data_IF_458527496891
#
_entry.id   IF_458527496891
#
_cell.length_a   1.000
_cell.length_b   1.000
_cell.length_c   1.000
_cell.angle_alpha   90.00
_cell.angle_beta   90.00
_cell.angle_gamma   90.00
#
_symmetry.space_group_name_H-M   'P 1'
#
loop_
_entity.id
_entity.type
_entity.pdbx_description
1 polymer ?
#
# COMPACT_ATOMS: atom_id res chain seq x y z
N UNK A 1 30.88 -22.15 2.47
CA UNK A 1 30.85 -22.47 1.20
C UNK A 1 29.05 -22.19 0.96
N UNK A 2 28.68 -21.24 -0.09
CA UNK A 2 27.05 -20.89 0.23
C UNK A 2 27.00 -19.29 0.57
N UNK A 3 27.65 -18.72 -0.48
CA UNK A 3 27.28 -17.14 -0.31
C UNK A 3 26.15 -16.40 -1.08
N UNK A 4 25.42 -15.94 -0.12
CA UNK A 4 23.77 -16.33 -0.08
C UNK A 4 23.93 -14.50 -1.24
N UNK A 5 23.86 -15.16 -2.39
CA UNK A 5 23.83 -14.00 -4.01
C UNK A 5 22.38 -13.47 -3.40
N UNK A 6 22.93 -12.16 -2.59
CA UNK A 6 21.77 -11.08 -2.52
C UNK A 6 21.25 -10.20 -3.79
N UNK A 7 19.97 -10.76 -4.56
CA UNK A 7 19.58 -10.67 -5.43
C UNK A 7 19.94 -8.99 -5.76
N UNK A 8 20.60 -8.37 -6.28
CA UNK A 8 20.22 -6.30 -6.23
C UNK A 8 19.29 -6.15 -6.97
N UNK A 9 18.01 -6.28 -6.98
CA UNK A 9 16.75 -5.41 -7.81
C UNK A 9 17.05 -4.69 -8.62
N UNK A 10 17.69 -4.64 -9.82
CA UNK A 10 18.43 -3.50 -10.32
C UNK A 10 17.39 -2.49 -10.72
N UNK A 11 16.96 -1.57 -10.17
CA UNK A 11 15.72 -0.84 -10.54
C UNK A 11 16.33 0.06 -11.54
N UNK A 12 15.19 -0.23 -12.69
CA UNK A 12 15.56 0.10 -13.92
C UNK A 12 14.87 1.65 -14.19
N UNK A 13 14.99 2.22 -15.46
CA UNK A 13 14.20 3.72 -15.49
C UNK A 13 12.27 3.63 -15.77
N UNK A 14 12.52 2.24 -16.16
CA UNK A 14 11.10 1.91 -16.55
C UNK A 14 10.05 1.69 -15.42
N UNK A 15 11.36 1.34 -14.15
CA UNK A 15 10.24 0.70 -12.93
C UNK A 15 10.23 2.43 -12.55
N UNK A 16 10.33 3.74 -12.48
CA UNK A 16 10.24 4.89 -11.69
C UNK A 16 8.97 5.47 -12.87
N UNK A 17 7.95 6.47 -11.88
CA UNK A 17 6.81 6.85 -12.12
C UNK A 17 7.01 8.25 -12.62
N UNK A 18 6.95 8.50 -13.97
CA UNK A 18 7.25 9.82 -14.88
C UNK A 18 5.77 10.62 -15.12
N UNK A 19 5.94 11.81 -14.31
CA UNK A 19 4.53 12.92 -14.11
C UNK A 19 5.66 14.31 -14.98
N UNK A 20 4.97 15.18 -15.66
CA UNK A 20 5.57 16.42 -16.38
C UNK A 20 6.97 16.46 -15.79
N UNK A 21 6.86 16.77 -14.74
CA UNK A 21 8.44 17.76 -13.93
C UNK A 21 9.02 16.75 -12.92
N UNK A 22 8.17 15.64 -12.85
CA UNK A 22 8.89 14.69 -11.79
C UNK A 22 9.17 13.02 -11.76
N UNK A 23 10.15 12.84 -11.57
CA UNK A 23 10.37 11.19 -11.77
C UNK A 23 10.79 10.88 -10.43
N UNK A 24 10.06 9.54 -9.75
CA UNK A 24 9.75 9.35 -8.54
C UNK A 24 9.16 7.40 -8.54
N UNK A 25 10.21 6.91 -7.49
CA UNK A 25 9.60 5.70 -6.85
C UNK A 25 9.65 5.86 -5.64
N UNK A 26 8.09 6.39 -5.18
CA UNK A 26 7.47 6.24 -3.40
C UNK A 26 7.24 4.88 -3.41
N UNK A 27 7.70 3.91 -2.81
CA UNK A 27 7.12 3.10 -2.34
C UNK A 27 7.27 3.17 -0.80
N UNK A 28 5.88 3.11 -0.37
CA UNK A 28 5.23 3.40 1.00
C UNK A 28 4.64 2.25 1.98
N UNK A 29 5.34 1.26 3.01
CA UNK A 29 4.47 0.56 3.73
C UNK A 29 3.84 1.57 4.88
N UNK A 30 2.26 1.19 4.70
CA UNK A 30 1.26 1.48 5.35
C UNK A 30 0.59 0.25 6.65
N UNK A 31 0.70 0.55 7.74
CA UNK A 31 0.62 -0.90 8.69
C UNK A 31 -0.79 0.35 9.43
N UNK A 32 -1.87 0.01 9.82
CA UNK A 32 -2.89 0.40 10.83
C UNK A 32 -2.98 -0.41 11.19
N UNK A 33 -4.20 -0.26 12.69
CA UNK A 33 -5.02 -1.28 13.34
C UNK A 33 -6.36 -0.72 13.65
N UNK A 34 -7.06 -2.21 13.52
CA UNK A 34 -8.26 -1.67 14.38
C UNK A 34 -8.04 -1.19 15.80
N UNK A 35 -9.48 -0.15 15.95
CA UNK A 35 -9.38 0.76 17.19
C UNK A 35 -9.13 -0.22 18.64
N UNK A 36 -8.35 0.23 19.83
CA UNK A 36 -8.08 -0.69 20.33
C UNK A 36 -7.41 -1.88 19.96
N UNK A 37 -6.86 -2.18 18.87
CA UNK A 37 -5.94 -3.46 18.11
C UNK A 37 -6.98 -4.93 18.88
N UNK A 38 -8.08 -4.35 18.46
CA UNK A 38 -9.46 -5.54 18.02
C UNK A 38 -9.07 -6.38 17.45
N UNK A 39 -9.00 -8.23 17.72
CA UNK A 39 -9.06 -9.16 17.04
C UNK A 39 -10.38 -9.52 15.86
N UNK A 40 -10.57 -7.96 15.21
CA UNK A 40 -11.83 -7.85 14.34
C UNK A 40 -11.90 -8.22 12.78
N UNK A 41 -10.52 -8.38 12.18
CA UNK A 41 -10.20 -8.71 11.25
C UNK A 41 -10.51 -9.70 10.36
N UNK A 42 -11.44 -10.60 10.60
CA UNK A 42 -11.85 -12.19 10.75
C UNK A 42 -12.98 -12.26 9.24
N UNK A 43 -12.63 -14.08 9.15
CA UNK A 43 -13.97 -14.06 7.80
C UNK A 43 -14.16 -13.40 6.94
N UNK A 44 -15.38 -12.88 6.89
CA UNK A 44 -16.25 -11.59 6.08
C UNK A 44 -15.75 -10.56 6.22
N UNK A 45 -15.53 -10.05 7.55
CA UNK A 45 -14.96 -8.70 7.65
C UNK A 45 -13.56 -8.44 7.24
N UNK A 46 -12.67 -9.49 7.08
CA UNK A 46 -11.29 -9.09 6.45
C UNK A 46 -11.19 -9.26 5.15
N UNK A 47 -12.42 -10.04 4.22
CA UNK A 47 -12.41 -10.42 2.92
C UNK A 47 -13.33 -8.73 1.97
N UNK A 48 -14.15 -8.28 3.46
CA UNK A 48 -15.03 -6.68 2.89
C UNK A 48 -13.63 -5.33 3.45
N UNK A 49 -12.74 -5.27 4.29
CA UNK A 49 -11.70 -4.33 4.49
C UNK A 49 -10.62 -4.95 3.15
N UNK A 50 -10.62 -5.91 2.80
CA UNK A 50 -9.68 -5.93 1.62
C UNK A 50 -10.42 -5.28 0.45
N UNK A 51 -11.52 -5.82 0.07
CA UNK A 51 -12.10 -5.42 -0.98
C UNK A 51 -11.84 -3.62 -1.27
N UNK A 52 -12.50 -3.44 -0.18
CA UNK A 52 -12.78 -1.51 0.39
C UNK A 52 -11.24 -0.85 -0.11
N UNK A 53 -10.46 -1.39 0.65
CA UNK A 53 -9.11 -1.02 0.56
C UNK A 53 -8.55 -1.03 -1.07
N UNK A 54 -8.82 -2.04 -1.86
CA UNK A 54 -8.62 -2.46 -2.96
C UNK A 54 -9.45 -1.20 -3.75
N UNK A 55 -10.67 -1.16 -3.74
CA UNK A 55 -11.68 0.12 -4.57
C UNK A 55 -11.20 1.32 -4.07
N UNK A 56 -10.58 1.73 -3.27
CA UNK A 56 -10.49 3.03 -2.53
C UNK A 56 -9.07 3.23 -3.39
N UNK A 57 -7.67 2.43 -3.17
CA UNK A 57 -6.84 2.73 -3.89
C UNK A 57 -6.70 2.70 -5.53
N UNK A 58 -7.16 1.64 -6.04
CA UNK A 58 -8.23 2.19 -7.32
C UNK A 58 -8.71 3.58 -8.02
N UNK A 59 -9.51 4.26 -7.09
CA UNK A 59 -10.68 5.38 -7.19
C UNK A 59 -9.16 6.85 -6.86
N UNK A 60 -8.19 6.17 -6.37
CA UNK A 60 -7.18 7.41 -6.18
C UNK A 60 -5.94 6.70 -6.77
N UNK A 61 -5.77 6.02 -7.65
CA UNK A 61 -5.37 5.63 -8.32
C UNK A 61 -3.33 5.59 -7.93
N UNK A 62 -3.68 4.85 -7.18
CA UNK A 62 -2.59 4.08 -5.89
C UNK A 62 -2.30 2.82 -6.36
N UNK A 63 -0.91 2.39 -7.20
CA UNK A 63 -0.81 0.78 -6.93
C UNK A 63 0.04 0.29 -6.13
N UNK A 64 -1.34 -0.88 -5.83
CA UNK A 64 -1.02 -1.66 -4.67
C UNK A 64 0.20 -2.60 -5.10
N UNK A 65 1.03 -3.08 -4.44
CA UNK A 65 1.60 -4.09 -4.57
C UNK A 65 1.54 -4.86 -3.62
N UNK A 66 1.26 -5.00 -2.57
CA UNK A 66 1.12 -6.20 -1.70
C UNK A 66 -0.16 -5.50 -0.66
N UNK A 67 -1.22 -6.62 -0.11
CA UNK A 67 -1.80 -6.31 0.69
C UNK A 67 -2.34 -8.11 1.70
N UNK A 68 -1.78 -7.71 3.13
CA UNK A 68 -2.20 -8.46 3.82
C UNK A 68 -3.13 -8.12 5.07
N UNK A 69 -4.09 -8.97 4.90
CA UNK A 69 -5.20 -8.33 6.17
C UNK A 69 -4.64 -9.14 7.29
N UNK A 70 -4.53 -9.27 8.17
CA UNK A 70 -4.35 -9.99 9.69
C UNK A 70 -5.35 -9.61 10.47
N UNK A 71 -5.33 -10.58 11.52
CA UNK A 71 -6.69 -10.58 12.66
C UNK A 71 -6.81 -8.93 12.92
N UNK A 72 -5.54 -8.19 13.65
CA UNK A 72 -5.61 -7.30 14.35
C UNK A 72 -4.35 -6.22 13.77
N UNK A 73 -4.01 -6.01 12.60
CA UNK A 73 -3.64 -4.83 11.69
C UNK A 73 -3.67 -5.64 10.44
N UNK A 74 -3.24 -4.67 9.68
CA UNK A 74 -3.26 -4.86 8.19
C UNK A 74 -2.15 -4.12 7.21
N UNK A 75 -1.72 -4.65 6.72
CA UNK A 75 -0.29 -4.20 5.96
C UNK A 75 -0.57 -3.93 4.51
N UNK A 76 -0.37 -2.65 3.85
CA UNK A 76 -0.47 -2.06 2.66
C UNK A 76 0.80 -1.45 2.25
N UNK A 77 1.15 -2.24 0.95
CA UNK A 77 2.22 -1.71 0.21
C UNK A 77 1.79 -1.26 -0.64
N UNK A 78 2.04 0.01 -1.23
CA UNK A 78 1.88 1.14 -2.20
C UNK A 78 2.77 1.79 -3.02
N UNK A 79 2.59 1.79 -4.38
CA UNK A 79 3.62 2.99 -5.38
C UNK A 79 2.64 3.91 -5.05
N UNK A 80 2.97 4.79 -4.71
CA UNK A 80 2.10 5.97 -4.31
C UNK A 80 2.92 7.32 -5.22
N UNK A 81 1.49 8.12 -6.16
CA UNK A 81 1.94 9.51 -6.97
C UNK A 81 2.54 9.92 -6.00
N UNK A 82 3.79 11.06 -6.47
CA UNK A 82 4.06 12.09 -5.73
C UNK A 82 3.23 13.43 -5.50
N UNK A 83 2.52 13.71 -6.24
CA UNK A 83 1.50 14.53 -6.33
C UNK A 83 0.18 14.22 -5.00
N UNK A 84 0.15 13.04 -4.53
CA UNK A 84 -0.76 12.92 -3.61
C UNK A 84 -0.37 12.68 -2.36
N UNK A 85 -0.50 13.03 -1.49
CA UNK A 85 -0.35 13.13 -0.11
C UNK A 85 -0.81 12.05 0.87
N UNK A 86 -0.48 10.81 1.03
CA UNK A 86 -0.92 9.90 1.82
C UNK A 86 -1.97 10.32 2.85
N UNK A 87 -1.72 11.35 3.22
CA UNK A 87 -2.23 11.56 5.03
C UNK A 87 -3.18 12.06 4.35
N UNK A 88 -3.63 13.21 3.74
CA UNK A 88 -4.38 13.92 3.02
C UNK A 88 -5.76 13.82 2.59
N UNK A 89 -5.79 12.11 2.05
CA UNK A 89 -6.68 11.67 0.90
C UNK A 89 -7.41 10.46 1.81
N UNK A 90 -6.27 9.87 2.10
CA UNK A 90 -7.03 8.78 3.30
C UNK A 90 -7.86 8.76 4.55
N UNK A 91 -7.27 9.73 5.07
CA UNK A 91 -8.10 10.46 6.30
C UNK A 91 -9.69 11.55 5.81
N UNK A 92 -9.59 11.80 4.81
CA UNK A 92 -10.55 12.87 4.47
C UNK A 92 -11.63 12.40 3.21
N UNK A 93 -11.76 11.14 2.88
CA UNK A 93 -12.90 10.47 2.04
C UNK A 93 -14.47 10.36 3.09
N UNK A 94 -15.16 11.16 2.54
CA UNK A 94 -16.49 10.69 3.65
C UNK A 94 -16.69 9.53 3.57
N UNK A 95 -17.41 8.50 4.59
CA UNK A 95 -18.51 7.47 4.55
C UNK A 95 -19.01 7.39 3.22
#
# INVERSE_FOLDING_TARGET
MGEAEAKRDMVTRHDLRHDRHTVSLLTDHLVFSPKYRGKVLEGEVAEAAEGIIRENCKELDIEVIDLAVNVDHVHLFIKNPFRKSLYGKMLRSPP
#
